data_IF_581866211484
#
_entry.id   IF_581866211484
#
_cell.length_a   1.000
_cell.length_b   1.000
_cell.length_c   1.000
_cell.angle_alpha   90.00
_cell.angle_beta   90.00
_cell.angle_gamma   90.00
#
_symmetry.space_group_name_H-M   'P 1'
#
loop_
_entity.id
_entity.type
_entity.pdbx_description
1 polymer ?
#
# COMPACT_ATOMS: atom_id res chain seq x y z
N UNK A 1 -8.75 -20.51 -9.14
CA UNK A 1 -9.06 -19.15 -9.93
C UNK A 1 -8.09 -18.02 -9.57
N UNK A 2 -6.83 -17.63 -10.16
CA UNK A 2 -6.07 -17.10 -10.25
C UNK A 2 -6.34 -16.19 -11.19
N UNK A 3 -7.29 -14.94 -10.54
CA UNK A 3 -7.86 -13.73 -10.93
C UNK A 3 -6.51 -12.42 -11.48
N UNK A 4 -5.80 -12.55 -10.29
CA UNK A 4 -4.95 -11.48 -10.28
C UNK A 4 -3.50 -11.87 -10.96
N UNK A 5 -3.00 -13.10 -10.97
CA UNK A 5 -1.81 -13.68 -11.29
C UNK A 5 -0.75 -12.88 -10.09
N UNK A 6 -0.84 -12.40 -8.80
CA UNK A 6 -0.35 -12.99 -7.76
C UNK A 6 -1.41 -13.19 -6.03
N UNK A 7 -0.74 -13.01 -5.55
CA UNK A 7 -1.18 -13.66 -3.99
C UNK A 7 -1.76 -12.64 -3.32
N UNK A 8 -2.83 -11.72 -2.98
CA UNK A 8 -3.31 -10.79 -2.56
C UNK A 8 -2.90 -10.80 -0.74
N UNK A 9 -2.51 -12.01 -0.15
CA UNK A 9 -1.76 -11.84 0.79
C UNK A 9 -0.35 -11.21 1.36
N UNK A 10 -0.04 -11.93 0.57
CA UNK A 10 1.51 -11.57 -0.27
C UNK A 10 1.66 -10.05 -0.10
N UNK A 11 1.06 -9.62 -0.99
CA UNK A 11 0.63 -8.12 -1.84
C UNK A 11 0.65 -7.09 -0.31
N UNK A 12 -0.39 -7.76 0.43
CA UNK A 12 -0.32 -7.11 1.73
C UNK A 12 0.51 -6.84 2.60
N UNK A 13 1.02 -8.14 2.48
CA UNK A 13 2.58 -8.09 4.14
C UNK A 13 2.51 -7.41 3.22
N UNK A 14 3.46 -7.33 1.99
CA UNK A 14 4.79 -6.59 1.49
C UNK A 14 4.29 -4.83 1.78
N UNK A 15 3.27 -4.65 1.04
CA UNK A 15 2.89 -3.06 1.07
C UNK A 15 2.88 -2.84 2.84
N UNK A 16 1.89 -3.58 3.79
CA UNK A 16 2.43 -3.17 5.07
C UNK A 16 3.48 -3.14 5.81
N UNK A 17 4.36 -3.62 5.23
CA UNK A 17 5.84 -4.05 5.90
C UNK A 17 6.73 -2.61 4.99
N UNK A 18 6.11 -2.34 4.15
CA UNK A 18 6.82 -1.17 3.31
C UNK A 18 6.80 0.19 3.87
N UNK A 19 5.76 0.19 4.58
CA UNK A 19 5.17 1.81 5.54
C UNK A 19 5.32 1.65 6.66
N UNK A 20 5.70 -0.06 7.49
CA UNK A 20 6.30 -0.31 8.75
C UNK A 20 7.37 0.70 9.42
N UNK A 21 6.94 1.44 10.24
CA UNK A 21 8.15 1.95 11.12
C UNK A 21 9.06 3.37 10.40
N UNK A 22 8.72 4.03 8.96
CA UNK A 22 8.66 4.69 8.21
C UNK A 22 8.09 5.99 8.00
N UNK A 23 8.64 6.66 9.17
CA UNK A 23 7.44 7.74 9.10
C UNK A 23 7.48 8.57 7.67
N UNK A 24 9.11 9.00 7.38
CA UNK A 24 9.23 9.70 5.44
C UNK A 24 8.57 8.78 4.36
N UNK A 25 8.32 7.78 4.57
CA UNK A 25 7.26 7.42 3.78
C UNK A 25 5.55 7.18 3.78
N UNK A 26 4.93 7.22 4.95
CA UNK A 26 4.07 7.57 5.73
C UNK A 26 3.70 9.08 5.16
N UNK A 27 4.58 9.91 5.37
CA UNK A 27 4.47 10.82 4.91
C UNK A 27 4.21 11.22 3.53
N UNK A 28 4.97 10.64 2.81
CA UNK A 28 5.06 11.04 1.34
C UNK A 28 3.59 10.82 0.65
N UNK A 29 3.09 9.30 1.48
CA UNK A 29 2.04 8.89 1.21
C UNK A 29 1.02 9.65 1.30
N UNK A 30 1.25 10.38 2.41
CA UNK A 30 -0.13 11.37 2.78
C UNK A 30 -0.26 12.39 1.86
N UNK A 31 1.00 12.98 1.09
CA UNK A 31 1.42 14.29 0.01
C UNK A 31 0.06 13.07 -1.11
N UNK A 32 0.46 12.32 -1.27
CA UNK A 32 -0.37 11.39 -2.31
C UNK A 32 -1.54 11.76 -2.44
N UNK A 33 -1.91 11.26 -0.93
CA UNK A 33 -3.34 10.98 -0.86
C UNK A 33 -3.93 12.76 -1.02
N UNK A 34 -3.67 13.78 -0.47
CA UNK A 34 -4.28 14.91 -0.81
C UNK A 34 -3.81 15.52 -2.22
N UNK A 35 -2.99 14.94 -3.03
CA UNK A 35 -3.06 15.21 -4.61
C UNK A 35 -4.26 14.67 -5.09
N UNK A 36 -4.52 13.54 -4.78
CA UNK A 36 -5.61 12.56 -5.37
C UNK A 36 -6.88 13.07 -4.60
N UNK A 37 -7.00 14.12 -3.92
CA UNK A 37 -8.21 14.28 -2.96
C UNK A 37 -8.93 13.06 -2.06
N UNK A 38 -7.61 12.39 -1.74
CA UNK A 38 -8.59 11.32 -1.01
C UNK A 38 -7.76 10.82 0.71
N UNK A 39 -9.03 10.50 1.34
CA UNK A 39 -8.20 10.70 3.18
C UNK A 39 -7.22 9.85 3.20
N UNK A 40 -6.07 10.30 4.00
CA UNK A 40 -5.07 9.63 4.51
C UNK A 40 -5.78 8.50 5.06
N UNK A 41 -5.29 6.93 5.20
CA UNK A 41 -5.31 6.06 6.11
C UNK A 41 -4.31 4.92 6.32
N UNK A 42 -3.29 4.79 7.51
CA UNK A 42 -2.65 4.32 7.67
C UNK A 42 -2.42 2.63 7.61
N UNK A 43 -1.75 2.14 6.78
CA UNK A 43 -1.48 1.24 6.41
C UNK A 43 -1.14 0.30 7.66
N UNK A 44 -2.09 -1.08 6.98
CA UNK A 44 -2.57 -1.87 8.26
C UNK A 44 -1.62 -3.15 7.83
N UNK A 45 -1.21 -3.67 9.16
CA UNK A 45 -0.36 -4.96 9.08
C UNK A 45 -1.03 -5.89 8.93
N UNK A 46 -0.95 -6.85 8.06
CA UNK A 46 -1.78 -8.26 7.77
C UNK A 46 -0.78 -9.11 8.57
N UNK A 47 -1.04 -10.14 9.54
CA UNK A 47 -0.83 -10.95 10.35
C UNK A 47 -1.34 -12.44 10.29
N UNK A 48 -1.08 -13.66 9.68
CA UNK A 48 -1.69 -14.81 8.91
C UNK A 48 -2.72 -15.37 9.55
N UNK A 49 -2.38 -15.39 11.01
CA UNK A 49 -3.13 -16.25 12.57
C UNK A 49 -3.93 -15.28 12.40
N UNK A 50 -4.94 -14.16 11.75
CA UNK A 50 -6.05 -13.82 12.07
C UNK A 50 -6.26 -13.08 10.71
N UNK A 51 -7.43 -14.30 10.15
CA UNK A 51 -8.05 -14.18 8.77
C UNK A 51 -8.55 -12.53 8.76
N UNK A 52 -9.56 -12.37 9.82
CA UNK A 52 -10.30 -10.77 9.20
C UNK A 52 -9.27 -9.63 9.17
N UNK A 53 -8.23 -9.86 9.16
CA UNK A 53 -7.04 -8.85 9.10
C UNK A 53 -6.75 -8.60 7.75
N UNK A 54 -6.93 -9.71 6.72
CA UNK A 54 -6.78 -9.90 5.18
C UNK A 54 -7.69 -9.26 4.46
N UNK A 55 -8.93 -9.11 4.81
CA UNK A 55 -10.31 -8.00 4.28
C UNK A 55 -9.91 -6.81 4.16
N UNK A 56 -9.52 -6.59 5.65
CA UNK A 56 -9.40 -5.26 6.42
C UNK A 56 -8.35 -4.95 5.05
N UNK A 57 -7.03 -5.51 5.64
CA UNK A 57 -5.76 -4.63 4.84
C UNK A 57 -5.90 -4.41 3.54
N UNK A 58 -7.13 -5.41 2.70
CA UNK A 58 -7.22 -5.65 1.34
C UNK A 58 -8.20 -4.23 0.83
N UNK A 59 -9.30 -4.24 2.30
CA UNK A 59 -10.28 -3.31 1.40
C UNK A 59 -9.20 -1.77 1.60
N UNK A 60 -8.14 -1.41 2.58
CA UNK A 60 -7.61 -0.29 2.98
C UNK A 60 -6.42 0.02 1.99
N UNK A 61 -6.11 -1.19 1.54
CA UNK A 61 -5.16 -1.21 -0.14
C UNK A 61 -6.29 -0.09 -0.98
N UNK A 62 -7.62 -0.84 -1.15
CA UNK A 62 -8.15 -0.49 -2.51
C UNK A 62 -8.75 0.56 -2.18
N UNK A 63 -8.92 1.17 -0.71
CA UNK A 63 -9.87 2.48 -0.68
C UNK A 63 -8.64 3.49 -1.19
N UNK A 64 -7.18 3.34 -0.79
CA UNK A 64 -6.31 4.67 -0.92
C UNK A 64 -5.44 3.80 -2.50
N UNK A 65 -5.97 3.55 -3.42
CA UNK A 65 -5.34 2.38 -4.31
C UNK A 65 -4.59 3.75 -5.24
N UNK A 66 -5.97 4.43 -6.09
CA UNK A 66 -4.97 5.93 -6.32
C UNK A 66 -3.53 6.33 -6.12
N UNK A 67 -4.24 6.89 -4.92
CA UNK A 67 -2.48 7.51 -3.96
C UNK A 67 -1.41 6.04 -3.86
N UNK A 68 -2.12 4.96 -3.75
CA UNK A 68 -0.50 4.12 -3.90
C UNK A 68 -0.04 3.74 -5.41
N UNK A 69 -0.45 4.04 -5.96
CA UNK A 69 0.04 3.37 -7.48
C UNK A 69 0.75 4.86 -7.67
N UNK A 70 0.08 6.11 -7.97
CA UNK A 70 1.26 7.35 -7.96
C UNK A 70 2.60 7.10 -7.17
N UNK A 71 1.98 7.04 -6.17
CA UNK A 71 3.66 6.78 -5.17
C UNK A 71 3.97 5.83 -5.89
N UNK A 72 3.80 4.55 -5.67
CA UNK A 72 4.77 3.68 -6.15
C UNK A 72 5.26 3.62 -7.83
N UNK A 73 4.46 4.18 -8.22
CA UNK A 73 5.45 4.77 -9.93
C UNK A 73 6.57 5.86 -9.73
N UNK A 74 5.66 6.86 -9.06
CA UNK A 74 7.19 7.94 -8.41
C UNK A 74 8.41 7.34 -8.15
N UNK A 75 8.25 6.25 -7.44
CA UNK A 75 9.87 5.98 -6.94
C UNK A 75 10.10 5.33 -8.09
N UNK A 76 9.33 4.55 -9.07
CA UNK A 76 10.47 3.58 -9.97
C UNK A 76 11.28 4.86 -11.06
N UNK A 77 10.00 5.87 -11.10
CA UNK A 77 10.43 7.20 -11.35
C UNK A 77 12.23 7.69 -11.48
N UNK A 78 12.17 7.69 -9.83
CA UNK A 78 13.41 8.20 -9.19
C UNK A 78 14.24 7.60 -9.25
N UNK A 79 14.21 5.93 -9.11
CA UNK A 79 15.23 5.10 -9.15
C UNK A 79 16.49 5.27 -10.48
N UNK A 80 17.89 5.61 -10.07
CA UNK A 80 18.58 5.49 -11.40
C UNK A 80 18.94 4.00 -11.82
N UNK A 81 18.36 4.29 -13.17
CA UNK A 81 18.67 3.12 -14.11
C UNK A 81 20.21 2.55 -14.07
N UNK A 82 20.60 1.65 -13.59
CA UNK A 82 21.64 0.92 -13.68
C UNK A 82 22.06 0.77 -14.70
#
# INVERSE_FOLDING_TARGET
MEISGFDPEDLTVDVGYWFKGSTNRKGYLAEFCEFHKSEYMEMLLHISVRWLSLERCITRILRQYGPLTSYFKSLNENQPRF
#
